data_IF_528648652108
#
_entry.id   IF_528648652108
#
_cell.length_a   1.000
_cell.length_b   1.000
_cell.length_c   1.000
_cell.angle_alpha   90.00
_cell.angle_beta   90.00
_cell.angle_gamma   90.00
#
_symmetry.space_group_name_H-M   'P 1'
#
loop_
_entity.id
_entity.type
_entity.pdbx_description
1 polymer ?
#
# COMPACT_ATOMS: atom_id res chain seq x y z
N UNK A 1 -41.59 -28.36 9.82
CA UNK A 1 -40.54 -28.17 10.50
C UNK A 1 -38.98 -28.88 10.65
N UNK A 2 -38.07 -28.84 9.81
CA UNK A 2 -36.89 -29.26 10.00
C UNK A 2 -35.90 -29.12 8.87
N UNK A 3 -35.45 -27.78 9.25
CA UNK A 3 -34.34 -27.81 8.28
C UNK A 3 -32.86 -28.34 8.52
N UNK A 4 -32.78 -29.31 8.03
CA UNK A 4 -31.54 -30.13 7.66
C UNK A 4 -30.17 -29.10 7.45
N UNK A 5 -29.54 -28.41 8.61
CA UNK A 5 -28.56 -27.43 7.45
C UNK A 5 -27.13 -28.45 7.21
N UNK A 6 -27.13 -28.56 6.04
CA UNK A 6 -25.91 -29.18 5.37
C UNK A 6 -24.84 -28.62 6.03
N UNK A 7 -24.01 -28.77 7.13
CA UNK A 7 -22.83 -27.76 7.39
C UNK A 7 -21.67 -28.52 6.50
N UNK A 8 -21.38 -27.98 5.48
CA UNK A 8 -20.05 -28.16 4.38
C UNK A 8 -18.97 -28.17 5.11
N UNK A 9 -18.51 -28.87 6.18
CA UNK A 9 -16.79 -29.24 6.71
C UNK A 9 -16.25 -29.45 5.57
N UNK A 10 -15.98 -27.71 5.21
CA UNK A 10 -14.39 -28.09 4.87
C UNK A 10 -13.67 -28.89 5.29
N UNK A 11 -12.65 -29.99 4.71
CA UNK A 11 -11.76 -30.34 5.46
C UNK A 11 -10.89 -29.30 5.75
N UNK A 12 -10.84 -29.04 7.08
CA UNK A 12 -9.88 -28.28 7.80
C UNK A 12 -8.60 -29.12 7.39
N UNK A 13 -7.84 -29.25 6.45
CA UNK A 13 -6.74 -29.39 5.53
C UNK A 13 -5.45 -28.79 6.63
N UNK A 14 -5.38 -28.76 8.22
CA UNK A 14 -4.28 -28.91 8.54
C UNK A 14 -3.16 -29.52 7.82
N UNK A 15 -2.42 -28.83 7.04
CA UNK A 15 -0.88 -29.16 6.48
C UNK A 15 -0.13 -29.52 8.12
N UNK A 16 -0.40 -29.78 8.50
CA UNK A 16 0.56 -30.27 9.50
C UNK A 16 1.25 -31.96 8.48
N UNK A 17 1.70 -31.06 7.01
CA UNK A 17 3.37 -31.24 6.76
C UNK A 17 4.46 -31.47 8.20
N UNK A 18 4.59 -32.58 8.20
CA UNK A 18 5.83 -33.20 9.33
C UNK A 18 7.09 -32.31 8.14
N UNK A 19 6.90 -30.84 8.88
CA UNK A 19 8.36 -30.37 8.32
C UNK A 19 9.21 -30.52 9.13
N UNK A 20 9.94 -31.98 8.79
CA UNK A 20 11.37 -32.12 9.07
C UNK A 20 12.31 -30.82 8.52
N UNK A 21 13.09 -30.38 9.48
CA UNK A 21 13.63 -29.20 9.71
C UNK A 21 14.60 -29.12 8.43
N UNK A 22 14.36 -29.11 7.24
CA UNK A 22 15.05 -28.48 5.95
C UNK A 22 16.50 -27.92 6.91
N UNK A 23 18.05 -29.18 6.08
CA UNK A 23 18.55 -28.25 6.68
C UNK A 23 18.89 -26.85 6.39
N UNK A 24 20.06 -26.39 6.70
CA UNK A 24 20.20 -24.69 6.73
C UNK A 24 20.29 -24.61 5.11
N UNK A 25 21.82 -25.77 5.19
CA UNK A 25 22.41 -25.23 3.50
C UNK A 25 21.38 -25.53 2.14
N UNK A 26 20.30 -26.64 2.37
CA UNK A 26 19.55 -26.40 1.33
C UNK A 26 18.18 -25.42 1.47
N UNK A 27 17.49 -25.08 2.29
CA UNK A 27 17.07 -23.38 2.75
C UNK A 27 17.89 -22.66 2.05
N UNK A 28 18.83 -22.58 2.12
CA UNK A 28 20.05 -20.94 1.49
C UNK A 28 19.99 -21.61 0.06
N UNK A 29 20.32 -22.90 -0.05
CA UNK A 29 20.19 -23.39 -1.91
C UNK A 29 19.06 -22.61 -2.72
N UNK A 30 17.99 -23.20 -1.79
CA UNK A 30 16.44 -22.48 -2.07
C UNK A 30 16.96 -21.39 -2.43
N UNK A 31 16.97 -20.21 -1.57
CA UNK A 31 17.45 -18.81 -1.58
C UNK A 31 17.90 -18.29 -2.13
N UNK A 32 18.99 -18.74 -3.06
CA UNK A 32 20.22 -18.44 -3.68
C UNK A 32 18.79 -18.90 -5.02
N UNK A 33 18.81 -20.18 -5.29
CA UNK A 33 18.27 -20.00 -6.64
C UNK A 33 16.85 -19.25 -6.51
N UNK A 34 16.45 -18.56 -6.06
CA UNK A 34 15.02 -18.01 -5.97
C UNK A 34 15.38 -16.64 -6.58
N UNK A 35 16.24 -16.46 -5.99
CA UNK A 35 17.27 -14.97 -6.75
C UNK A 35 17.70 -14.79 -7.45
N UNK A 36 18.30 -15.93 -8.38
CA UNK A 36 19.34 -15.88 -9.60
C UNK A 36 17.97 -16.14 -10.80
N UNK A 37 16.94 -16.62 -10.61
CA UNK A 37 16.05 -16.87 -11.48
C UNK A 37 14.96 -15.43 -11.67
N UNK A 38 15.51 -14.53 -10.83
CA UNK A 38 15.00 -13.35 -11.48
C UNK A 38 16.02 -12.24 -12.44
N UNK A 39 17.41 -12.88 -12.42
CA UNK A 39 18.31 -12.54 -13.21
C UNK A 39 18.29 -12.92 -14.67
N UNK A 40 18.75 -12.23 -15.52
CA UNK A 40 18.61 -12.96 -17.56
C UNK A 40 19.58 -13.51 -18.01
N UNK A 41 19.97 -14.48 -16.81
CA UNK A 41 20.87 -15.58 -17.30
C UNK A 41 20.48 -16.74 -17.99
N UNK A 42 21.49 -17.51 -18.36
CA UNK A 42 21.73 -18.87 -18.35
C UNK A 42 21.69 -19.59 -17.38
N UNK A 43 20.42 -20.82 -17.51
CA UNK A 43 20.06 -22.14 -16.18
C UNK A 43 21.75 -22.28 -15.51
N UNK A 44 22.30 -22.72 -16.89
CA UNK A 44 23.33 -23.52 -16.41
C UNK A 44 24.43 -22.35 -15.56
N UNK A 45 24.29 -21.48 -15.63
CA UNK A 45 25.52 -20.31 -15.08
C UNK A 45 24.63 -20.10 -13.36
N UNK A 46 23.07 -20.24 -13.78
CA UNK A 46 23.01 -20.11 -12.33
C UNK A 46 22.78 -20.96 -11.42
N UNK A 47 22.87 -22.50 -11.98
CA UNK A 47 22.92 -23.84 -11.17
C UNK A 47 24.72 -23.45 -10.79
N UNK A 48 26.13 -23.54 -11.46
CA UNK A 48 27.38 -23.25 -11.31
C UNK A 48 26.88 -22.12 -10.33
N UNK A 49 26.45 -20.79 -10.01
CA UNK A 49 26.75 -19.77 -8.79
C UNK A 49 26.08 -20.72 -8.04
N UNK A 50 25.02 -21.33 -7.71
CA UNK A 50 24.09 -21.80 -6.73
C UNK A 50 25.16 -22.54 -5.96
N UNK A 51 25.90 -23.60 -6.77
CA UNK A 51 26.91 -24.62 -6.10
C UNK A 51 28.26 -24.21 -5.95
N UNK A 52 28.49 -22.73 -6.46
CA UNK A 52 30.04 -22.00 -5.91
C UNK A 52 29.74 -21.56 -4.29
N UNK A 53 28.17 -20.71 -4.38
CA UNK A 53 27.97 -20.30 -2.75
C UNK A 53 28.00 -21.14 -2.10
N UNK A 54 27.23 -22.69 -2.38
CA UNK A 54 26.74 -23.65 -1.82
C UNK A 54 28.34 -24.58 -1.00
N UNK A 55 29.07 -24.74 -2.05
CA UNK A 55 30.78 -24.76 -1.67
C UNK A 55 30.86 -23.72 -0.73
N UNK A 56 31.26 -22.88 -0.93
CA UNK A 56 31.57 -21.52 0.24
C UNK A 56 31.38 -21.59 1.22
N UNK A 57 30.12 -22.34 1.61
CA UNK A 57 29.00 -22.50 2.91
C UNK A 57 29.55 -23.63 3.61
N UNK A 58 29.89 -24.72 2.85
CA UNK A 58 30.29 -25.86 3.56
C UNK A 58 31.82 -25.70 4.53
N UNK A 59 32.39 -24.59 4.21
CA UNK A 59 33.63 -24.38 5.34
C UNK A 59 33.64 -23.87 6.45
N UNK A 60 32.05 -23.35 6.33
CA UNK A 60 31.50 -22.94 7.86
C UNK A 60 30.03 -23.92 8.78
N UNK A 61 29.44 -24.69 9.32
CA UNK A 61 29.04 -24.91 10.26
C UNK A 61 27.56 -24.25 10.03
N UNK A 62 26.56 -25.28 9.96
CA UNK A 62 25.28 -24.75 9.64
C UNK A 62 24.55 -24.16 10.36
N UNK A 63 24.38 -23.02 10.39
CA UNK A 63 23.73 -21.99 11.78
C UNK A 63 22.59 -21.38 10.89
N UNK A 64 21.81 -20.94 11.54
CA UNK A 64 20.52 -20.07 11.43
C UNK A 64 20.76 -18.85 10.45
N UNK A 65 22.00 -18.44 10.58
CA UNK A 65 22.50 -17.68 9.48
C UNK A 65 23.35 -18.03 8.64
N UNK A 66 23.16 -19.23 8.29
CA UNK A 66 23.76 -19.54 6.95
C UNK A 66 23.28 -19.07 5.56
N UNK A 67 21.50 -18.89 5.62
CA UNK A 67 21.34 -18.11 4.55
C UNK A 67 21.50 -16.51 4.21
N UNK A 68 21.91 -15.78 5.05
CA UNK A 68 22.44 -14.44 4.96
C UNK A 68 24.03 -14.79 4.47
N UNK A 69 24.79 -15.90 4.70
CA UNK A 69 26.13 -15.64 4.26
C UNK A 69 26.09 -16.14 3.01
N UNK A 70 25.24 -17.26 2.90
CA UNK A 70 24.56 -17.37 1.46
C UNK A 70 25.03 -16.14 0.55
N UNK A 71 23.28 -15.39 0.84
CA UNK A 71 23.67 -13.93 0.30
C UNK A 71 24.32 -13.13 -0.03
N UNK A 72 25.40 -12.83 1.08
CA UNK A 72 26.84 -12.36 1.03
C UNK A 72 27.55 -12.91 0.11
N UNK A 73 27.93 -14.15 -0.21
CA UNK A 73 29.32 -14.87 -0.68
C UNK A 73 28.25 -14.54 -2.22
N UNK A 74 27.09 -14.63 -2.61
CA UNK A 74 26.50 -14.35 -3.83
C UNK A 74 26.50 -12.88 -4.63
N UNK A 75 26.30 -12.04 -3.50
CA UNK A 75 26.80 -10.66 -3.83
C UNK A 75 28.21 -10.24 -4.31
N UNK A 76 29.06 -11.04 -3.58
CA UNK A 76 30.59 -10.77 -3.60
C UNK A 76 30.63 -11.52 -5.11
N UNK A 77 30.16 -12.78 -5.32
CA UNK A 77 30.70 -13.30 -6.82
C UNK A 77 29.80 -12.48 -7.82
N UNK A 78 28.14 -11.87 -7.57
CA UNK A 78 27.95 -11.09 -8.80
C UNK A 78 28.87 -9.82 -8.73
N UNK A 79 29.64 -9.20 -8.45
CA UNK A 79 30.65 -7.74 -8.42
C UNK A 79 31.63 -8.40 -8.75
N UNK A 80 32.21 -9.46 -9.34
CA UNK A 80 32.95 -9.50 -10.25
C UNK A 80 32.73 -9.63 -11.36
N UNK A 81 34.11 -9.06 -12.75
CA UNK A 81 33.27 -8.68 -13.87
C UNK A 81 33.11 -9.81 -14.80
N UNK A 82 33.53 -11.07 -14.51
CA UNK A 82 33.24 -12.41 -14.83
C UNK A 82 32.22 -12.73 -14.95
N UNK A 83 31.14 -12.08 -14.12
CA UNK A 83 29.71 -12.36 -13.59
C UNK A 83 28.83 -11.25 -14.65
N UNK A 84 29.70 -10.40 -14.13
CA UNK A 84 28.82 -8.78 -14.14
C UNK A 84 28.69 -8.75 -16.21
N UNK A 85 29.74 -9.32 -16.31
CA UNK A 85 29.86 -9.46 -18.68
C UNK A 85 29.34 -10.07 -18.95
N UNK A 86 28.67 -11.32 -18.42
CA UNK A 86 27.66 -12.53 -18.41
C UNK A 86 26.18 -12.49 -18.41
N UNK A 87 25.86 -11.53 -17.90
CA UNK A 87 24.61 -10.83 -17.91
C UNK A 87 24.35 -9.55 -18.46
N UNK A 88 23.49 -9.39 -19.39
CA UNK A 88 23.01 -8.71 -20.49
C UNK A 88 23.03 -7.24 -19.75
N UNK A 89 24.05 -6.55 -20.44
CA UNK A 89 23.82 -4.89 -20.22
C UNK A 89 22.17 -4.73 -20.51
N UNK A 90 21.73 -4.23 -19.20
CA UNK A 90 20.31 -3.94 -18.87
C UNK A 90 21.17 -2.37 -19.12
N UNK A 91 20.43 -1.82 -20.30
CA UNK A 91 20.55 -0.25 -20.61
C UNK A 91 19.99 0.25 -19.13
N UNK A 92 21.22 0.78 -18.59
CA UNK A 92 20.76 1.89 -17.28
C UNK A 92 19.73 2.55 -17.71
N UNK A 93 19.06 2.36 -16.43
CA UNK A 93 17.30 2.88 -16.79
C UNK A 93 18.21 4.36 -17.21
N UNK A 94 17.37 5.51 -17.92
CA UNK A 94 18.07 6.52 -17.76
C UNK A 94 17.60 7.02 -17.10
N UNK A 95 17.84 7.34 -16.23
CA UNK A 95 17.59 7.91 -14.74
C UNK A 95 17.83 9.20 -15.23
N UNK A 96 17.23 10.19 -15.75
CA UNK A 96 17.03 11.87 -15.86
C UNK A 96 17.08 12.02 -14.50
N UNK A 97 18.24 12.85 -14.29
CA UNK A 97 18.58 13.15 -12.91
C UNK A 97 17.27 14.07 -12.16
N UNK A 98 16.78 13.27 -11.09
CA UNK A 98 15.35 13.89 -10.39
C UNK A 98 15.87 15.00 -9.65
N UNK A 99 15.50 16.61 -10.01
CA UNK A 99 15.64 17.51 -9.41
C UNK A 99 14.93 17.84 -9.30
N UNK A 100 14.58 18.20 -7.56
CA UNK A 100 13.80 18.34 -6.81
C UNK A 100 12.68 19.72 -7.34
N UNK A 101 11.71 18.77 -7.34
CA UNK A 101 10.67 19.22 -7.94
C UNK A 101 9.59 18.71 -9.05
N UNK A 102 10.59 17.84 -9.50
CA UNK A 102 9.69 16.92 -10.53
C UNK A 102 8.40 16.00 -10.12
N UNK A 103 8.56 16.08 -9.08
CA UNK A 103 7.30 14.94 -8.31
C UNK A 103 6.71 16.17 -7.84
N UNK A 104 5.42 16.03 -8.23
CA UNK A 104 3.86 16.14 -7.70
C UNK A 104 3.69 16.00 -6.62
N UNK A 105 4.44 16.49 -5.48
CA UNK A 105 3.50 15.50 -3.87
C UNK A 105 2.24 15.11 -4.19
N UNK A 106 1.95 13.70 -4.27
CA UNK A 106 0.82 12.88 -3.99
C UNK A 106 0.23 13.83 -2.77
N UNK A 107 -1.10 14.96 -3.07
CA UNK A 107 -1.89 15.07 -1.58
C UNK A 107 -1.85 14.16 -1.24
N UNK A 108 -2.25 13.16 0.05
CA UNK A 108 -2.33 12.28 0.63
C UNK A 108 -3.38 13.44 1.52
N UNK A 109 -4.91 13.14 1.06
CA UNK A 109 -5.92 13.88 1.95
C UNK A 109 -6.10 12.90 2.83
N UNK A 110 -4.80 13.04 4.32
CA UNK A 110 -5.27 12.43 5.49
C UNK A 110 -6.61 12.62 6.02
N UNK A 111 -7.24 13.40 5.51
CA UNK A 111 -8.69 13.50 6.26
C UNK A 111 -9.64 14.25 5.10
N UNK A 112 -10.17 13.51 4.53
CA UNK A 112 -11.53 13.55 3.65
C UNK A 112 -12.54 14.29 3.82
N UNK A 113 -13.31 14.11 5.05
CA UNK A 113 -13.70 15.25 5.44
C UNK A 113 -13.55 16.27 6.10
N UNK A 114 -12.32 16.68 6.11
CA UNK A 114 -12.23 17.97 6.27
C UNK A 114 -12.54 18.85 4.74
N UNK A 115 -11.64 18.36 3.93
CA UNK A 115 -12.40 19.03 2.69
C UNK A 115 -13.85 19.25 2.18
N UNK A 116 -14.28 18.40 2.78
CA UNK A 116 -16.02 18.53 2.52
C UNK A 116 -16.49 19.48 3.31
N UNK A 117 -16.13 19.89 4.56
CA UNK A 117 -16.49 20.81 5.63
C UNK A 117 -16.40 21.40 5.37
N UNK A 118 -15.31 22.23 4.52
CA UNK A 118 -14.98 23.24 3.96
C UNK A 118 -15.43 23.77 2.84
N UNK A 119 -15.84 22.73 1.98
CA UNK A 119 -16.54 23.24 0.60
C UNK A 119 -18.23 23.24 1.30
N UNK A 120 -18.75 22.61 2.17
CA UNK A 120 -19.73 23.10 2.54
C UNK A 120 -19.55 24.44 3.47
N UNK A 121 -18.91 25.10 4.49
CA UNK A 121 -18.68 25.88 4.92
C UNK A 121 -18.68 27.12 3.36
N UNK A 122 -17.85 26.92 2.89
CA UNK A 122 -18.01 27.94 1.31
C UNK A 122 -19.33 28.25 0.61
N UNK A 123 -19.97 27.09 0.73
CA UNK A 123 -21.50 26.75 -0.02
C UNK A 123 -22.61 27.58 1.09
N UNK A 124 -22.41 27.27 2.45
CA UNK A 124 -23.29 27.90 3.04
C UNK A 124 -23.03 29.50 3.57
N UNK A 125 -21.52 30.55 3.49
CA UNK A 125 -21.11 31.35 3.60
C UNK A 125 -21.51 32.07 2.19
N UNK A 126 -21.69 31.38 1.21
CA UNK A 126 -22.30 32.35 -0.47
C UNK A 126 -23.83 32.09 -0.24
N UNK A 127 -24.41 30.98 0.41
CA UNK A 127 -26.02 31.42 0.65
C UNK A 127 -26.56 32.50 1.81
N UNK A 128 -25.66 32.32 2.67
CA UNK A 128 -25.95 33.43 3.23
C UNK A 128 -25.58 35.01 3.23
N UNK A 129 -24.13 35.01 2.54
CA UNK A 129 -23.80 36.30 1.88
C UNK A 129 -24.78 37.13 0.90
N UNK A 130 -25.87 36.34 0.58
CA UNK A 130 -27.14 37.25 -0.34
C UNK A 130 -28.26 37.28 0.49
N UNK A 131 -28.27 36.93 2.14
CA UNK A 131 -29.37 36.99 2.60
C UNK A 131 -28.53 38.15 3.43
N UNK A 132 -27.64 38.41 3.99
CA UNK A 132 -26.67 39.79 4.71
C UNK A 132 -27.18 41.54 4.20
N UNK A 133 -27.83 41.54 2.37
CA UNK A 133 -28.18 42.58 2.55
C UNK A 133 -29.12 43.28 2.45
N UNK A 134 -30.00 42.05 3.33
CA UNK A 134 -31.54 42.92 4.20
C UNK A 134 -31.13 43.41 5.47
N UNK A 135 -30.37 44.64 5.71
CA UNK A 135 -30.40 45.06 6.93
C UNK A 135 -31.36 44.93 8.09
N UNK A 136 -30.61 44.49 8.89
CA UNK A 136 -31.50 43.99 10.04
C UNK A 136 -32.35 44.65 10.69
N UNK A 137 -32.36 46.21 10.36
CA UNK A 137 -33.45 46.65 11.07
C UNK A 137 -34.49 46.85 9.88
N UNK A 138 -34.53 46.10 9.04
CA UNK A 138 -35.75 45.79 7.94
C UNK A 138 -36.93 44.35 8.47
N UNK A 139 -35.69 43.39 8.80
CA UNK A 139 -35.97 42.10 9.03
C UNK A 139 -36.81 42.00 10.36
N UNK A 140 -36.50 42.70 11.01
CA UNK A 140 -37.46 42.60 12.39
C UNK A 140 -38.56 43.37 12.44
N UNK A 141 -38.88 44.82 11.72
CA UNK A 141 -40.85 45.06 11.77
C UNK A 141 -41.44 43.73 10.96
N UNK A 142 -40.77 43.20 9.51
CA UNK A 142 -41.91 42.53 8.93
C UNK A 142 -42.21 41.67 9.35
N UNK A 143 -40.83 40.55 10.52
CA UNK A 143 -41.23 39.51 11.29
C UNK A 143 -42.22 40.12 12.36
N UNK A 144 -42.43 40.85 12.75
CA UNK A 144 -43.24 41.36 13.63
C UNK A 144 -44.53 41.44 13.05
N UNK A 145 -44.81 42.40 11.72
CA UNK A 145 -45.54 42.35 11.25
C UNK A 145 -46.52 41.20 10.67
N UNK A 146 -45.90 40.13 10.22
CA UNK A 146 -46.33 38.84 9.99
C UNK A 146 -46.99 38.24 11.10
N UNK A 147 -45.89 38.18 12.08
CA UNK A 147 -46.39 37.69 13.43
C UNK A 147 -48.24 38.11 13.83
N UNK A 148 -47.93 39.92 13.71
CA UNK A 148 -49.09 40.28 14.08
C UNK A 148 -50.40 40.16 12.99
N UNK A 149 -50.02 39.63 11.92
CA UNK A 149 -51.25 39.75 10.78
C UNK A 149 -51.37 37.76 11.19
N UNK A 150 -50.78 36.99 11.60
CA UNK A 150 -51.07 35.91 11.75
C UNK A 150 -51.60 35.67 13.06
N UNK A 151 -51.65 36.12 13.87
CA UNK A 151 -52.57 36.77 15.23
C UNK A 151 -53.79 36.69 14.91
N UNK A 152 -54.22 37.89 14.35
CA UNK A 152 -55.31 38.78 13.54
C UNK A 152 -55.82 37.43 12.86
N UNK A 153 -55.34 36.93 11.84
CA UNK A 153 -55.97 35.65 10.94
C UNK A 153 -56.68 34.62 12.27
N UNK A 154 -55.47 34.14 13.21
CA UNK A 154 -55.92 33.07 14.18
C UNK A 154 -57.20 33.80 14.96
N UNK A 155 -57.64 34.94 15.05
CA UNK A 155 -58.96 35.50 16.00
C UNK A 155 -59.90 35.47 15.08
N UNK A 156 -59.76 35.70 13.89
CA UNK A 156 -60.87 36.57 12.85
C UNK A 156 -61.71 34.61 12.82
N UNK A 157 -60.85 33.81 12.73
CA UNK A 157 -61.02 32.22 12.67
C UNK A 157 -61.74 31.30 13.98
N UNK A 158 -61.66 31.82 14.96
CA UNK A 158 -62.34 31.79 15.84
C UNK A 158 -63.24 32.11 16.45
#
# INVERSE_FOLDING_TARGET
>A
MDQHIVQSRRPDGGCDAASHPVPATEAAGRRVLAYLRLLPMAEERRLELTLEVLRGLAASPADERTTAQAMTLLHERLRKPEVRDALPTVPAPVCLPLMRGHMVPEEMDRRPWLSQAARLAQGYTRLTGRLSVLKPRVILPMLFAVLVLMHLLARKLS
#
